data_IF_909718700804
#
_entry.id   IF_909718700804
#
_cell.length_a   1.000
_cell.length_b   1.000
_cell.length_c   1.000
_cell.angle_alpha   90.00
_cell.angle_beta   90.00
_cell.angle_gamma   90.00
#
_symmetry.space_group_name_H-M   'P 1'
#
loop_
_entity.id
_entity.type
_entity.pdbx_description
1 polymer ?
#
# COMPACT_ATOMS: atom_id res chain seq x y z
N UNK A 1 -7.46 12.30 -13.98
CA UNK A 1 -6.91 11.03 -14.57
C UNK A 1 -6.92 9.92 -14.01
N UNK A 2 -7.21 8.46 -14.28
CA UNK A 2 -6.82 7.47 -13.50
C UNK A 2 -4.89 7.69 -12.99
N UNK A 3 -4.31 8.24 -14.37
CA UNK A 3 -3.41 8.13 -13.99
C UNK A 3 -2.21 9.08 -12.81
N UNK A 4 -3.33 10.31 -12.85
CA UNK A 4 -2.93 11.20 -11.68
C UNK A 4 -3.25 11.23 -10.35
N UNK A 5 -4.06 9.86 -10.40
CA UNK A 5 -4.44 9.33 -9.20
C UNK A 5 -3.33 8.06 -8.52
N UNK A 6 -3.26 7.50 -9.50
CA UNK A 6 -2.05 6.61 -9.34
C UNK A 6 -0.68 6.73 -9.21
N UNK A 7 -0.37 8.28 -9.69
CA UNK A 7 0.66 9.09 -9.48
C UNK A 7 1.23 9.14 -7.87
N UNK A 8 -0.21 10.10 -7.56
CA UNK A 8 -0.48 11.19 -6.48
C UNK A 8 -0.73 9.95 -5.19
N UNK A 9 -1.38 8.68 -5.65
CA UNK A 9 -1.55 7.90 -4.75
C UNK A 9 -0.24 7.33 -4.18
N UNK A 10 0.70 6.29 -4.93
CA UNK A 10 1.57 6.15 -4.21
C UNK A 10 3.03 6.54 -4.18
N UNK A 11 3.20 8.17 -4.31
CA UNK A 11 3.80 9.29 -3.77
C UNK A 11 3.34 9.40 -2.24
N UNK A 12 2.22 9.57 -1.92
CA UNK A 12 1.36 9.59 -0.48
C UNK A 12 2.15 8.38 0.38
N UNK A 13 1.88 7.26 -0.34
CA UNK A 13 1.97 5.55 0.35
C UNK A 13 3.94 5.65 0.28
N UNK A 14 4.69 6.21 -0.39
CA UNK A 14 6.33 6.61 -0.46
C UNK A 14 6.51 7.24 0.40
N UNK A 15 5.52 8.61 0.92
CA UNK A 15 6.24 9.27 2.71
C UNK A 15 5.77 8.58 3.91
N UNK A 16 4.60 7.83 3.29
CA UNK A 16 4.49 6.99 4.48
C UNK A 16 4.99 5.94 5.12
N UNK A 17 5.95 4.90 3.97
CA UNK A 17 6.73 3.81 3.92
C UNK A 17 7.82 4.40 4.47
N UNK A 18 8.91 5.61 3.92
CA UNK A 18 9.71 6.78 5.17
C UNK A 18 9.34 6.69 6.28
N UNK A 19 8.84 7.33 6.37
CA UNK A 19 7.91 7.54 7.70
C UNK A 19 7.98 6.34 9.00
N UNK A 20 7.55 5.46 8.59
CA UNK A 20 7.11 4.58 9.24
C UNK A 20 8.10 3.12 9.04
N UNK A 21 8.51 3.12 7.95
CA UNK A 21 9.71 1.93 8.03
C UNK A 21 9.44 0.75 7.84
N UNK A 22 7.96 0.18 7.00
CA UNK A 22 7.38 -0.69 7.87
C UNK A 22 7.83 -2.20 6.88
N UNK A 23 8.86 -2.86 8.22
CA UNK A 23 9.16 -4.17 7.56
C UNK A 23 8.55 -5.63 7.45
N UNK A 24 7.28 -4.98 7.66
CA UNK A 24 6.28 -6.21 6.74
C UNK A 24 5.71 -5.94 5.66
N UNK A 25 6.17 -4.52 5.48
CA UNK A 25 5.75 -4.60 3.91
C UNK A 25 4.51 -3.58 3.87
N UNK A 26 3.91 -3.34 3.07
CA UNK A 26 2.52 -2.27 3.14
C UNK A 26 1.10 -2.70 1.88
N UNK A 27 0.15 -2.65 2.65
CA UNK A 27 -0.91 -3.42 2.16
C UNK A 27 -2.14 -1.93 1.34
N UNK A 28 -2.15 -1.85 0.30
CA UNK A 28 -3.36 -1.27 -0.39
C UNK A 28 -4.71 -1.88 0.10
N UNK A 29 -5.21 -1.50 1.09
CA UNK A 29 -6.49 -1.65 0.76
C UNK A 29 -7.78 -0.81 0.44
N UNK A 30 -8.84 -1.32 0.26
CA UNK A 30 -10.00 -0.40 -0.03
C UNK A 30 -10.22 -0.74 -1.50
N UNK A 31 -11.68 0.02 -2.08
CA UNK A 31 -12.30 -0.62 -2.84
C UNK A 31 -11.59 -0.12 -4.51
N UNK A 32 -10.70 1.26 -4.29
CA UNK A 32 -10.16 1.21 -5.70
C UNK A 32 -8.99 1.21 -5.60
N UNK A 33 -8.10 0.26 -5.07
CA UNK A 33 -6.81 -0.93 -5.07
C UNK A 33 -7.14 -1.66 -5.65
N UNK A 34 -8.29 -2.28 -5.09
CA UNK A 34 -8.45 -3.33 -5.63
C UNK A 34 -9.20 -3.66 -7.25
N UNK A 35 -10.38 -3.05 -7.28
CA UNK A 35 -11.11 -2.21 -8.48
C UNK A 35 -9.69 -2.29 -9.66
N UNK A 36 -9.20 -1.50 -9.12
CA UNK A 36 -7.93 -1.23 -10.54
C UNK A 36 -6.41 -1.90 -10.20
N UNK A 37 -6.66 -3.03 -9.94
CA UNK A 37 -5.55 -3.63 -9.62
C UNK A 37 -4.61 -3.70 -10.69
N UNK A 38 -5.44 -3.84 -12.24
CA UNK A 38 -4.47 -4.31 -13.37
C UNK A 38 -4.14 -3.01 -14.17
N UNK A 39 -4.82 -1.66 -13.95
CA UNK A 39 -4.29 -0.43 -14.07
C UNK A 39 -2.82 0.03 -13.40
N UNK A 40 -3.06 0.23 -11.74
CA UNK A 40 -1.65 -0.18 -10.83
C UNK A 40 -0.27 -1.00 -11.28
N UNK A 41 -0.56 -2.07 -11.35
CA UNK A 41 0.58 -2.93 -11.89
C UNK A 41 1.22 -2.48 -12.63
N UNK A 42 -0.15 -2.65 -14.45
CA UNK A 42 0.80 -2.23 -15.49
C UNK A 42 1.69 -1.61 -15.53
N UNK A 43 3.10 -2.00 -16.93
CA UNK A 43 4.04 -0.55 -16.61
C UNK A 43 4.28 -0.08 -15.40
N UNK A 44 4.59 -1.10 -14.17
CA UNK A 44 4.82 -0.45 -13.08
C UNK A 44 4.13 0.91 -12.46
N UNK A 45 2.71 1.12 -12.87
CA UNK A 45 2.40 2.74 -12.84
C UNK A 45 1.96 2.91 -11.36
N UNK A 46 2.43 2.00 -10.21
CA UNK A 46 2.43 2.77 -9.06
C UNK A 46 3.83 2.38 -8.68
N UNK A 47 4.33 1.59 -8.61
CA UNK A 47 5.72 1.15 -8.08
C UNK A 47 6.53 1.99 -9.12
N UNK A 48 6.41 3.04 -9.92
CA UNK A 48 8.01 3.88 -10.45
C UNK A 48 7.47 5.54 -9.23
N UNK A 49 6.33 5.67 -9.44
CA UNK A 49 6.09 7.50 -8.80
C UNK A 49 6.35 6.77 -7.13
N UNK A 50 6.23 5.51 -6.59
CA UNK A 50 6.53 4.82 -5.26
C UNK A 50 8.02 5.18 -4.76
N UNK A 51 8.85 4.30 -5.76
CA UNK A 51 10.45 4.47 -5.41
C UNK A 51 11.07 5.86 -5.71
N UNK A 52 10.67 7.21 -6.37
CA UNK A 52 11.29 7.69 -6.44
C UNK A 52 11.48 8.84 -5.22
N UNK A 53 12.69 9.01 -4.77
CA UNK A 53 13.23 9.97 -3.79
C UNK A 53 14.76 10.38 -4.35
N UNK A 54 14.64 11.41 -3.51
CA UNK A 54 16.17 12.33 -3.90
C UNK A 54 17.23 11.57 -3.12
N UNK A 55 16.78 11.14 -2.15
CA UNK A 55 18.02 10.23 -0.89
C UNK A 55 17.74 9.18 -1.44
N UNK A 56 19.71 8.36 -2.08
CA UNK A 56 19.80 6.86 -2.37
C UNK A 56 19.35 5.66 -1.55
N UNK A 57 19.27 6.27 -0.18
CA UNK A 57 19.21 5.33 0.58
C UNK A 57 17.85 4.48 1.01
N UNK A 58 16.72 5.80 0.97
CA UNK A 58 15.37 5.98 0.96
C UNK A 58 15.35 5.14 -0.18
N UNK A 59 15.54 5.59 -1.39
CA UNK A 59 15.17 4.78 -2.35
C UNK A 59 15.48 3.22 -2.83
N UNK A 60 16.72 2.97 -2.07
CA UNK A 60 17.23 1.53 -1.88
C UNK A 60 15.97 0.87 -1.35
N UNK A 61 15.52 1.27 0.08
CA UNK A 61 14.64 1.30 1.03
C UNK A 61 13.14 0.75 0.78
N UNK A 62 12.88 1.81 -0.54
CA UNK A 62 11.51 1.97 -0.87
C UNK A 62 11.19 0.94 -2.13
N UNK A 63 12.08 0.60 -3.17
CA UNK A 63 12.19 -0.48 -3.75
C UNK A 63 12.48 -1.81 -3.46
N UNK A 64 13.20 -1.85 -1.99
CA UNK A 64 13.18 -3.16 -1.43
C UNK A 64 11.52 -3.65 -0.58
N UNK A 65 10.90 -2.85 -0.20
CA UNK A 65 10.05 -2.78 0.48
C UNK A 65 8.38 -3.22 -0.06
N UNK A 66 8.14 -4.27 0.19
CA UNK A 66 6.71 -5.11 -1.27
C UNK A 66 5.99 -3.90 -0.72
N UNK A 67 5.07 -4.40 -1.79
CA UNK A 67 3.69 -3.10 -1.48
C UNK A 67 2.60 -4.45 -2.34
N UNK A 68 1.62 -4.33 -1.38
CA UNK A 68 0.43 -5.69 -1.78
C UNK A 68 -0.79 -4.86 -2.33
N UNK A 69 -1.61 -5.54 -2.91
CA UNK A 69 -3.22 -5.39 -2.96
C UNK A 69 -4.09 -5.78 -2.33
N UNK A 70 -4.88 -5.82 -1.36
CA UNK A 70 -5.82 -6.47 -0.55
C UNK A 70 -7.09 -6.87 -1.59
N UNK A 71 -6.92 -8.35 -2.07
CA UNK A 71 -8.40 -8.85 -2.59
C UNK A 71 -9.59 -9.63 -1.92
N UNK A 72 -9.51 -9.90 -0.94
CA UNK A 72 -10.46 -10.08 0.23
C UNK A 72 -11.26 -8.85 0.78
N UNK A 73 -12.64 -9.13 -0.47
CA UNK A 73 -13.22 -8.19 0.46
C UNK A 73 -13.81 -7.72 1.67
N UNK A 74 -13.85 -8.89 2.48
CA UNK A 74 -14.29 -9.35 4.04
C UNK A 74 -12.87 -8.60 4.80
N UNK A 75 -12.13 -8.28 4.28
CA UNK A 75 -11.19 -8.03 5.71
C UNK A 75 -11.24 -6.86 6.78
N UNK A 76 -12.43 -6.05 6.54
CA UNK A 76 -13.01 -5.45 7.33
C UNK A 76 -13.45 -6.03 8.42
N UNK A 77 -14.26 -6.95 7.56
CA UNK A 77 -15.07 -7.72 8.87
C UNK A 77 -14.30 -9.11 9.91
N UNK A 78 -13.41 -9.33 8.99
CA UNK A 78 -12.30 -10.36 9.88
C UNK A 78 -11.58 -9.53 10.94
N UNK A 79 -11.02 -8.28 10.23
CA UNK A 79 -10.46 -7.73 11.46
C UNK A 79 -10.92 -6.70 12.58
N UNK A 80 -12.45 -6.23 11.95
CA UNK A 80 -13.24 -6.20 13.07
C UNK A 80 -13.50 -7.71 14.13
N UNK A 81 -13.92 -8.87 13.94
CA UNK A 81 -13.97 -10.12 14.33
C UNK A 81 -12.54 -10.36 15.41
N UNK A 82 -11.40 -10.02 14.76
CA UNK A 82 -9.82 -10.35 15.43
C UNK A 82 -9.93 -9.41 16.56
N UNK A 83 -10.59 -8.18 16.54
CA UNK A 83 -10.08 -7.11 17.55
C UNK A 83 -11.25 -7.39 18.31
N UNK A 84 -12.43 -7.93 18.38
CA UNK A 84 -13.46 -8.24 19.54
C UNK A 84 -12.96 -9.46 20.48
N UNK A 85 -12.02 -10.48 19.43
CA UNK A 85 -11.46 -12.05 20.30
C UNK A 85 -10.49 -11.11 20.79
N UNK A 86 -9.30 -10.07 20.45
CA UNK A 86 -7.90 -10.16 20.83
C UNK A 86 -8.09 -8.60 22.03
N UNK A 87 -9.62 -7.44 22.06
CA UNK A 87 -9.51 -6.72 22.87
C UNK A 87 -11.16 -7.03 23.81
N UNK A 88 -11.60 -7.51 23.14
CA UNK A 88 -13.05 -8.37 23.90
C UNK A 88 -13.08 -8.60 25.45
N UNK A 89 -11.73 -9.04 25.97
CA UNK A 89 -11.61 -9.37 27.64
C UNK A 89 -12.97 -10.43 27.61
N UNK A 90 -12.71 -11.80 27.29
CA UNK A 90 -13.74 -12.93 28.28
C UNK A 90 -12.46 -13.46 28.54
#
# INVERSE_FOLDING_TARGET
>A
TMELFAEFYARGVSSLATAFLPQGGIWLAGGISSKNEAFLIENRRFMKPFEINSEPHIRKFLASTPVMVVRNYSISLIGAANAACQLGGV
#
